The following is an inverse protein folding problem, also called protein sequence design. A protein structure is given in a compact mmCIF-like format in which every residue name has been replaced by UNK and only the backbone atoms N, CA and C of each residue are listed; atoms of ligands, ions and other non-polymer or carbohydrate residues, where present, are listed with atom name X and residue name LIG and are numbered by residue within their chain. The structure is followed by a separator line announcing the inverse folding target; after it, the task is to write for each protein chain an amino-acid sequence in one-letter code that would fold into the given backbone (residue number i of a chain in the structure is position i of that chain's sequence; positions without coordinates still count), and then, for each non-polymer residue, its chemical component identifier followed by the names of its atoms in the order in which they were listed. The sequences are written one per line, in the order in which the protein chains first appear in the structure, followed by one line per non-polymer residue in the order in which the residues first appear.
data_IF_350724139886
#
_entry.id   IF_350724139886
#
_cell.length_a   1.000
_cell.length_b   1.000
_cell.length_c   1.000
_cell.angle_alpha   90.00
_cell.angle_beta   90.00
_cell.angle_gamma   90.00
#
_symmetry.space_group_name_H-M   'P 1'
#
loop_
_entity.id
_entity.type
_entity.pdbx_description
1 polymer ?
#
# COMPACT_ATOMS: atom_id res chain seq x y z
N UNK A 1 -2.92 3.51 7.37
CA UNK A 1 -3.62 1.85 6.70
C UNK A 1 -3.18 1.62 8.44
N UNK A 2 -4.02 0.03 8.80
CA UNK A 2 -3.45 -0.19 9.80
C UNK A 2 -2.41 0.09 10.38
N UNK A 3 -1.04 -1.00 9.46
CA UNK A 3 0.15 -1.18 9.36
C UNK A 3 1.15 -0.35 9.75
N UNK A 4 0.63 0.99 8.76
CA UNK A 4 1.10 2.35 8.99
C UNK A 4 1.27 3.25 10.46
N UNK A 5 -0.18 3.15 10.63
CA UNK A 5 -0.24 3.69 12.15
C UNK A 5 0.46 2.72 13.30
N UNK A 6 0.35 1.62 13.46
CA UNK A 6 1.19 1.08 14.04
C UNK A 6 2.38 1.17 13.85
N UNK A 7 3.01 1.39 13.04
CA UNK A 7 4.39 1.89 12.91
C UNK A 7 4.92 3.15 13.28
N UNK A 8 4.15 4.12 13.08
CA UNK A 8 4.20 5.72 13.32
C UNK A 8 3.62 5.86 15.15
N UNK A 9 2.58 4.91 15.33
CA UNK A 9 2.38 4.79 16.84
C UNK A 9 3.96 4.70 17.65
N UNK A 10 4.52 3.51 17.52
CA UNK A 10 5.50 2.42 17.92
C UNK A 10 6.67 3.43 17.90
N UNK A 11 6.97 4.14 16.39
CA UNK A 11 8.00 5.15 16.53
C UNK A 11 7.84 6.53 17.48
N UNK A 12 6.14 7.31 17.68
CA UNK A 12 6.25 7.88 18.22
C UNK A 12 6.43 7.57 19.88
N UNK A 13 6.17 6.75 19.94
CA UNK A 13 6.22 6.20 21.45
C UNK A 13 7.56 5.63 22.14
N UNK A 14 8.55 5.46 21.08
CA UNK A 14 9.54 5.24 21.47
C UNK A 14 10.54 6.71 21.68
N UNK A 15 10.48 7.58 20.75
CA UNK A 15 10.26 9.00 20.82
C UNK A 15 10.44 9.40 21.98
N UNK A 16 9.08 9.40 22.29
CA UNK A 16 8.32 9.88 23.79
C UNK A 16 8.78 9.27 25.20
N UNK A 17 9.62 8.00 24.97
CA UNK A 17 10.27 7.23 25.48
C UNK A 17 11.64 7.96 26.11
N UNK A 18 12.11 8.58 25.13
CA UNK A 18 13.56 9.24 24.77
C UNK A 18 13.91 10.21 25.82
N UNK A 19 12.86 10.97 25.12
CA UNK A 19 12.20 12.26 25.92
C UNK A 19 11.89 12.61 27.24
N UNK A 20 11.66 11.55 27.66
CA UNK A 20 10.88 11.42 29.01
C UNK A 20 12.13 10.62 30.00
N UNK A 21 13.49 10.70 29.60
CA UNK A 21 14.30 9.52 30.79
C UNK A 21 14.50 10.37 31.83
N UNK A 22 14.72 9.61 32.77
CA UNK A 22 14.20 9.74 34.15
C UNK A 22 13.55 10.28 34.61
N UNK A 23 12.29 10.77 33.70
CA UNK A 23 11.17 11.35 34.29
C UNK A 23 10.00 10.54 34.84
N UNK A 24 8.76 11.09 35.59
CA UNK A 24 7.79 9.86 36.13
C UNK A 24 7.18 9.42 34.55
N UNK A 25 7.07 9.50 33.88
CA UNK A 25 6.06 9.11 32.72
C UNK A 25 7.41 7.75 31.75
N UNK A 26 8.46 7.63 32.42
CA UNK A 26 9.38 6.88 31.74
C UNK A 26 8.60 5.34 31.15
N UNK A 27 8.52 5.04 32.81
CA UNK A 27 8.13 3.87 33.03
C UNK A 27 6.68 3.16 32.47
N UNK A 28 6.05 4.56 31.84
CA UNK A 28 4.52 3.80 31.20
C UNK A 28 5.15 3.40 29.30
N UNK A 29 6.45 4.01 29.10
CA UNK A 29 6.19 3.82 27.51
C UNK A 29 6.60 2.27 27.36
N UNK A 30 7.35 1.70 28.22
CA UNK A 30 7.41 -0.03 27.84
C UNK A 30 6.57 -0.99 28.05
N UNK A 31 5.42 -0.88 28.57
CA UNK A 31 3.85 -1.62 28.30
C UNK A 31 2.88 -1.11 27.29
N UNK A 32 2.99 0.45 26.92
CA UNK A 32 2.46 0.75 25.58
C UNK A 32 3.25 0.20 24.10
N UNK A 33 4.43 0.31 24.17
CA UNK A 33 5.18 -0.39 22.82
C UNK A 33 5.21 -1.78 23.22
N UNK A 34 4.98 -2.79 23.89
CA UNK A 34 4.66 -3.85 24.23
C UNK A 34 3.66 -4.28 24.02
N UNK A 35 2.34 -3.58 24.30
CA UNK A 35 0.99 -3.50 23.54
C UNK A 35 0.56 -3.03 22.24
N UNK A 36 1.26 -2.22 22.17
CA UNK A 36 1.11 -2.11 20.39
C UNK A 36 1.88 -2.63 19.55
N UNK A 37 3.01 -3.57 19.79
CA UNK A 37 3.73 -4.49 18.79
C UNK A 37 3.03 -5.60 18.96
N UNK A 38 2.19 -6.12 20.07
CA UNK A 38 1.75 -7.37 19.84
C UNK A 38 0.11 -7.32 18.79
N UNK A 39 -0.37 -6.18 18.88
CA UNK A 39 -1.32 -6.16 17.67
C UNK A 39 -0.85 -5.53 16.34
N UNK A 40 0.38 -4.80 16.57
CA UNK A 40 1.08 -4.90 15.05
C UNK A 40 1.27 -6.31 14.41
N UNK A 41 1.78 -7.02 15.10
CA UNK A 41 2.01 -8.21 15.14
C UNK A 41 0.84 -9.26 14.39
N UNK A 42 -0.70 -9.06 15.22
CA UNK A 42 -1.68 -9.85 14.83
C UNK A 42 -1.89 -9.46 13.50
N UNK A 43 -1.81 -7.58 13.00
CA UNK A 43 -2.21 -7.13 11.87
C UNK A 43 -1.22 -7.50 11.22
N UNK A 44 -0.46 -8.17 11.13
CA UNK A 44 0.69 -8.98 10.16
C UNK A 44 0.06 -9.96 9.65
N UNK A 45 -0.41 -10.60 10.62
CA UNK A 45 -1.01 -12.05 9.90
C UNK A 45 -2.41 -11.95 9.15
N UNK A 46 -2.90 -10.66 9.54
CA UNK A 46 -4.06 -11.02 9.08
C UNK A 46 -3.87 -10.50 7.48
N UNK A 47 -4.72 -11.63 6.29
CA UNK A 47 -4.58 -11.50 5.33
C UNK A 47 -5.09 -10.42 4.73
N UNK A 48 -6.47 -9.96 4.59
CA UNK A 48 -7.19 -8.55 4.93
C UNK A 48 -6.10 -7.47 4.66
N UNK A 49 -5.73 -7.41 5.86
CA UNK A 49 -4.97 -6.02 6.38
C UNK A 49 -3.89 -6.09 5.22
N UNK A 50 -2.76 -7.02 5.17
CA UNK A 50 -1.71 -7.18 4.44
C UNK A 50 -2.51 -6.86 2.48
N UNK A 51 -3.63 -7.30 2.39
CA UNK A 51 -3.98 -7.35 1.02
C UNK A 51 -4.38 -5.67 1.03
N UNK A 52 -5.28 -5.00 1.69
CA UNK A 52 -5.38 -3.37 1.69
C UNK A 52 -4.03 -3.00 1.79
N UNK A 53 -2.91 -3.24 1.95
CA UNK A 53 -2.01 -2.79 2.22
C UNK A 53 -1.14 -2.78 0.98
N UNK A 54 -1.04 -3.55 0.42
CA UNK A 54 -0.58 -3.96 -0.44
C UNK A 54 -1.16 -3.15 -1.57
N UNK A 55 -2.54 -2.69 -1.70
CA UNK A 55 -3.00 -2.29 -2.36
C UNK A 55 -3.41 -0.64 -2.52
N UNK A 56 -2.65 -0.64 -1.64
CA UNK A 56 -2.95 1.21 -1.06
C UNK A 56 -1.35 1.71 -1.84
N UNK A 57 -2.05 3.01 -3.04
CA UNK A 57 -1.47 3.07 -3.80
C UNK A 57 -0.06 3.75 -3.18
N UNK A 58 -0.39 4.83 -2.27
CA UNK A 58 0.83 5.49 -1.39
C UNK A 58 2.44 4.40 -0.78
N UNK A 59 1.73 3.16 -0.63
CA UNK A 59 2.60 2.25 0.36
C UNK A 59 3.34 1.06 -0.29
N UNK A 60 1.81 0.28 -1.11
CA UNK A 60 1.90 -0.78 -1.79
C UNK A 60 3.40 -1.72 -1.34
N UNK A 61 4.05 -2.40 -1.40
CA UNK A 61 5.12 -3.15 -0.82
C UNK A 61 6.33 -2.12 -0.07
N UNK A 62 6.46 -1.06 -0.47
CA UNK A 62 7.61 -0.53 -0.16
C UNK A 62 7.26 -0.16 1.35
N UNK A 63 5.88 0.29 1.84
CA UNK A 63 5.95 0.24 3.20
C UNK A 63 6.36 -1.43 4.37
N UNK A 64 6.35 -2.19 2.99
CA UNK A 64 6.66 -3.54 3.84
C UNK A 64 8.17 -3.35 4.09
N UNK A 65 8.90 -3.42 2.67
CA UNK A 65 10.21 -2.92 2.41
C UNK A 65 10.88 -1.98 3.94
N UNK A 66 10.65 -1.06 4.17
CA UNK A 66 10.98 0.23 5.04
C UNK A 66 10.50 0.02 6.42
N UNK A 67 9.26 -0.70 6.84
CA UNK A 67 8.85 -0.84 7.81
C UNK A 67 8.77 -1.84 8.77
N UNK A 68 8.61 -2.95 7.58
CA UNK A 68 8.29 -4.87 8.05
C UNK A 68 9.20 -5.57 7.49
N UNK A 69 10.62 -5.23 6.97
CA UNK A 69 11.37 -6.07 6.06
C UNK A 69 11.63 -7.03 5.68
N UNK A 70 11.39 -7.99 7.51
CA UNK A 70 11.19 -9.32 7.50
C UNK A 70 9.87 -10.03 7.06
N UNK A 71 8.94 -9.30 6.55
CA UNK A 71 7.89 -9.50 5.95
C UNK A 71 7.54 -9.25 4.39
N UNK A 72 8.50 -8.34 3.62
CA UNK A 72 8.36 -8.20 2.49
C UNK A 72 8.34 -8.87 1.50
N UNK A 73 9.37 -10.37 1.86
CA UNK A 73 9.31 -11.52 0.92
C UNK A 73 8.09 -12.04 0.90
N UNK A 74 7.55 -12.24 2.01
CA UNK A 74 6.56 -13.22 1.83
C UNK A 74 5.02 -12.27 1.69
N UNK A 75 4.62 -11.07 2.09
CA UNK A 75 3.83 -10.05 1.26
C UNK A 75 3.59 -9.90 -0.27
N UNK A 76 5.24 -10.10 -0.45
CA UNK A 76 4.95 -10.17 -2.45
C UNK A 76 4.54 -11.41 -3.20
N UNK A 77 5.05 -12.90 -2.47
CA UNK A 77 4.58 -14.09 -2.46
C UNK A 77 3.54 -14.15 -2.28
N UNK A 78 2.93 -13.11 -1.56
CA UNK A 78 1.19 -13.61 -0.91
C UNK A 78 0.73 -12.56 -2.03
N UNK A 79 0.99 -11.47 -2.26
CA UNK A 79 0.63 -10.63 -3.61
C UNK A 79 0.32 -11.67 -5.03
N UNK A 80 1.27 -11.94 -5.41
CA UNK A 80 1.24 -12.57 -6.56
C UNK A 80 0.61 -13.80 -7.09
N UNK A 81 0.43 -14.46 -5.87
CA UNK A 81 -0.22 -15.93 -5.92
C UNK A 81 -1.76 -15.17 -5.88
N UNK A 82 -1.99 -14.27 -4.81
CA UNK A 82 -3.54 -14.17 -5.25
C UNK A 82 -3.72 -13.21 -6.42
N UNK A 83 -2.83 -12.73 -7.02
CA UNK A 83 -3.17 -11.89 -8.50
C UNK A 83 -3.46 -13.57 -9.72
N UNK A 84 -2.22 -14.10 -9.57
CA UNK A 84 -2.34 -15.46 -9.95
C UNK A 84 -3.89 -16.07 -10.32
N UNK A 85 -4.35 -16.74 -8.88
CA UNK A 85 -5.74 -16.84 -8.72
C UNK A 85 -6.86 -16.60 -9.74
N UNK A 86 -6.77 -14.81 -9.69
CA UNK A 86 -7.36 -14.07 -10.14
C UNK A 86 -7.71 -14.50 -11.31
N UNK A 87 -6.42 -14.24 -11.95
CA UNK A 87 -5.97 -14.19 -13.38
C UNK A 87 -6.97 -15.30 -13.74
N UNK A 88 -5.98 -16.67 -13.30
CA UNK A 88 -6.85 -17.89 -13.43
C UNK A 88 -8.22 -17.88 -13.46
N UNK A 89 -9.06 -17.74 -12.69
CA UNK A 89 -10.25 -16.93 -13.06
C UNK A 89 -11.26 -16.37 -14.07
N UNK A 90 -10.17 -15.75 -14.78
CA UNK A 90 -10.84 -14.81 -16.01
C UNK A 90 -10.05 -14.85 -17.32
N UNK A 91 -9.55 -16.03 -17.64
CA UNK A 91 -8.82 -15.98 -19.24
C UNK A 91 -9.45 -15.75 -20.55
N UNK A 92 -8.87 -14.62 -21.00
CA UNK A 92 -9.08 -13.61 -22.18
C UNK A 92 -9.13 -14.15 -23.55
N UNK A 93 -9.58 -13.00 -24.39
CA UNK A 93 -10.03 -11.54 -24.69
C UNK A 93 -11.19 -11.31 -25.44
N UNK A 94 -12.31 -10.04 -24.88
CA UNK A 94 -13.30 -9.14 -26.20
C UNK A 94 -12.35 -7.36 -26.08
N UNK A 95 -11.74 -7.45 -27.46
CA UNK A 95 -11.42 -5.78 -27.51
C UNK A 95 -12.53 -4.74 -27.51
N UNK A 96 -12.20 -4.17 -26.82
CA UNK A 96 -13.56 -2.72 -26.91
C UNK A 96 -13.09 -1.62 -26.08
N UNK A 97 -13.20 -0.68 -26.54
CA UNK A 97 -12.31 0.63 -27.46
C UNK A 97 -12.23 1.59 -27.48
N UNK A 98 -10.95 2.28 -27.74
CA UNK A 98 -10.02 3.29 -27.80
C UNK A 98 -10.94 4.38 -27.83
N UNK A 99 -11.25 5.02 -26.59
CA UNK A 99 -11.18 7.09 -26.81
C UNK A 99 -10.40 7.53 -25.73
N UNK A 100 -9.56 8.81 -26.19
CA UNK A 100 -9.13 9.67 -24.97
C UNK A 100 -10.33 10.15 -24.39
N UNK A 101 -9.48 10.42 -22.87
CA UNK A 101 -10.16 11.72 -22.38
C UNK A 101 -9.22 12.07 -21.31
N UNK A 102 -9.46 13.52 -20.79
CA UNK A 102 -8.33 14.72 -20.10
C UNK A 102 -8.08 14.10 -18.22
N UNK A 103 -6.77 14.10 -18.31
CA UNK A 103 -5.97 13.86 -16.80
C UNK A 103 -6.47 14.58 -15.80
N UNK A 104 -7.26 14.45 -14.82
CA UNK A 104 -7.30 15.50 -13.78
C UNK A 104 -5.59 14.76 -12.58
N UNK A 105 -5.18 15.68 -12.57
CA UNK A 105 -3.90 16.12 -11.73
C UNK A 105 -4.65 16.04 -10.40
N UNK A 106 -4.17 14.99 -9.57
CA UNK A 106 -4.55 14.83 -8.32
C UNK A 106 -3.19 14.40 -7.58
N UNK A 107 -2.61 16.19 -7.67
CA UNK A 107 -1.85 16.40 -6.86
C UNK A 107 -2.13 16.99 -5.44
N UNK A 108 -1.71 15.83 -4.27
CA UNK A 108 -2.36 15.90 -3.06
C UNK A 108 -0.53 16.53 -2.09
N UNK A 109 -0.41 17.76 -2.02
CA UNK A 109 0.85 18.09 -1.23
C UNK A 109 0.85 17.47 0.46
N UNK A 110 1.27 16.68 0.64
CA UNK A 110 0.87 16.47 2.50
C UNK A 110 2.38 15.75 2.78
N UNK A 111 2.25 16.04 3.99
CA UNK A 111 4.11 15.86 4.66
C UNK A 111 3.71 14.89 5.38
N UNK A 112 4.47 13.83 4.65
CA UNK A 112 4.62 12.27 4.70
C UNK A 112 5.14 11.09 3.69
N UNK A 113 6.13 10.87 4.20
CA UNK A 113 6.65 9.51 3.40
C UNK A 113 5.48 9.27 2.07
N UNK A 114 6.27 9.54 1.17
CA UNK A 114 5.96 9.32 -0.32
C UNK A 114 6.98 8.56 -0.65
N UNK A 115 6.28 7.25 -0.99
CA UNK A 115 7.28 6.07 -1.22
C UNK A 115 6.88 5.57 -2.49
N UNK A 116 7.92 6.23 -3.57
CA UNK A 116 7.73 6.06 -5.13
C UNK A 116 9.05 4.92 -5.74
N UNK A 117 8.92 4.20 -6.70
CA UNK A 117 10.17 3.78 -7.29
C UNK A 117 10.54 4.68 -8.39
N UNK A 118 11.80 5.14 -8.46
CA UNK A 118 12.76 6.31 -9.38
C UNK A 118 11.89 5.21 -10.75
N UNK A 119 11.37 5.66 -11.98
CA UNK A 119 11.02 5.41 -13.53
C UNK A 119 12.40 4.45 -14.14
N UNK A 120 11.98 3.30 -14.53
CA UNK A 120 12.09 2.91 -16.00
C UNK A 120 11.26 2.81 -16.72
N UNK A 121 11.18 3.90 -17.81
CA UNK A 121 10.11 3.60 -18.68
C UNK A 121 10.02 2.76 -19.28
N UNK A 122 9.80 1.59 -19.46
CA UNK A 122 9.08 1.50 -21.02
C UNK A 122 7.68 0.59 -20.63
N UNK A 123 6.39 1.09 -20.65
CA UNK A 123 5.52 0.73 -21.52
C UNK A 123 4.54 -0.34 -21.89
N UNK A 124 5.76 -1.71 -21.73
CA UNK A 124 5.41 -2.54 -22.52
C UNK A 124 5.51 -4.00 -21.55
N UNK A 125 5.19 -3.86 -20.50
CA UNK A 125 5.13 -4.70 -19.61
C UNK A 125 4.08 -5.14 -19.38
N UNK A 126 3.70 -6.60 -20.07
CA UNK A 126 2.35 -7.38 -19.97
C UNK A 126 1.72 -7.75 -18.61
N UNK A 127 2.38 -7.59 -17.46
CA UNK A 127 1.39 -8.08 -16.11
C UNK A 127 1.03 -6.54 -15.77
N UNK A 128 -0.33 -6.95 -15.38
CA UNK A 128 -0.89 -5.66 -14.76
C UNK A 128 -0.42 -5.40 -13.26
N UNK A 129 0.26 -6.21 -12.54
CA UNK A 129 0.92 -6.20 -11.23
C UNK A 129 2.25 -5.43 -11.34
N UNK A 130 2.90 -5.63 -12.85
CA UNK A 130 4.04 -4.38 -12.67
C UNK A 130 3.84 -3.42 -13.22
N UNK A 131 2.50 -2.73 -13.75
CA UNK A 131 2.01 -1.45 -14.02
C UNK A 131 1.23 -0.82 -13.16
N UNK A 132 0.64 -1.57 -12.17
CA UNK A 132 0.35 -1.03 -10.82
C UNK A 132 1.60 -0.66 -9.78
N UNK A 133 2.34 -1.41 -9.93
CA UNK A 133 3.83 -1.23 -9.05
C UNK A 133 4.68 0.33 -9.71
N UNK A 134 4.72 -0.10 -10.81
CA UNK A 134 5.09 1.33 -12.01
C UNK A 134 3.99 2.63 -11.95
N UNK A 135 2.65 2.71 -10.90
CA UNK A 135 1.55 3.41 -11.78
C UNK A 135 2.19 4.83 -11.21
N UNK A 136 2.02 6.28 -12.28
CA UNK A 136 2.46 7.69 -12.35
C UNK A 136 1.46 8.59 -10.67
N UNK A 137 0.36 7.72 -11.18
CA UNK A 137 -0.86 8.74 -9.91
C UNK A 137 -0.43 8.52 -8.36
N UNK A 138 0.17 9.22 -7.92
CA UNK A 138 0.10 9.98 -6.78
C UNK A 138 -0.92 9.91 -5.90
N UNK A 139 -1.13 9.15 -4.48
CA UNK A 139 -1.51 9.42 -3.50
C UNK A 139 -1.23 9.81 -2.25
N UNK A 140 -1.19 11.02 -1.81
CA UNK A 140 -1.32 11.19 -0.57
C UNK A 140 -1.79 10.27 0.59
N UNK A 141 -0.86 10.37 1.73
CA UNK A 141 -1.61 9.40 3.01
C UNK A 141 -2.94 10.12 3.65
N UNK A 142 -3.48 11.04 2.97
CA UNK A 142 -5.05 11.42 3.25
C UNK A 142 -5.89 11.35 1.84
N UNK A 143 -5.25 10.53 1.18
CA UNK A 143 -6.08 10.74 -0.55
C UNK A 143 -7.39 9.53 -0.31
N UNK A 144 -8.24 9.99 -1.25
CA UNK A 144 -9.15 8.99 -1.20
C UNK A 144 -9.32 7.95 -1.95
N UNK A 145 -8.56 6.76 -1.36
CA UNK A 145 -7.77 5.21 -2.00
C UNK A 145 -8.96 4.57 -2.71
N UNK A 146 -10.22 4.66 -2.91
CA UNK A 146 -11.06 4.46 -3.50
C UNK A 146 -11.59 5.45 -4.79
N UNK A 147 -11.28 6.56 -4.39
CA UNK A 147 -11.29 7.23 -6.11
C UNK A 147 -10.29 7.69 -6.63
N UNK A 148 -9.25 7.15 -6.03
CA UNK A 148 -8.22 6.54 -7.00
C UNK A 148 -7.90 5.83 -8.13
N UNK A 149 -8.21 4.41 -7.39
CA UNK A 149 -9.14 3.68 -7.87
C UNK A 149 -9.93 3.22 -8.71
N UNK A 150 -10.94 4.18 -8.73
CA UNK A 150 -12.24 4.77 -10.05
C UNK A 150 -11.52 5.17 -11.06
N UNK A 151 -10.61 6.30 -10.95
CA UNK A 151 -9.66 7.34 -11.43
C UNK A 151 -8.95 6.86 -12.51
N UNK A 152 -8.17 5.79 -11.75
CA UNK A 152 -7.04 4.84 -12.52
C UNK A 152 -7.83 3.79 -13.46
N UNK A 153 -8.78 3.26 -13.18
CA UNK A 153 -9.98 2.57 -14.26
C UNK A 153 -10.08 3.83 -15.13
N UNK A 154 -10.55 4.18 -14.45
CA UNK A 154 -11.23 4.60 -15.91
C UNK A 154 -10.37 5.93 -16.93
N UNK A 155 -9.21 5.70 -16.62
CA UNK A 155 -7.72 5.94 -17.36
C UNK A 155 -7.41 5.13 -18.02
N UNK A 156 -7.28 3.77 -17.56
CA UNK A 156 -6.27 2.82 -18.14
C UNK A 156 -7.72 1.48 -17.65
N UNK A 157 -8.90 0.92 -18.25
CA UNK A 157 -9.96 0.45 -18.20
C UNK A 157 -9.34 -1.04 -18.26
N UNK A 158 -8.06 -1.69 -19.08
CA UNK A 158 -8.12 -3.10 -19.48
C UNK A 158 -6.68 -3.18 -18.64
N UNK A 159 -6.21 -2.24 -17.69
CA UNK A 159 -4.83 -2.09 -16.36
C UNK A 159 -4.89 -2.45 -15.33
N UNK A 160 -6.14 -2.44 -14.42
CA UNK A 160 -6.22 -2.55 -13.21
C UNK A 160 -7.78 -3.37 -12.58
N UNK A 161 -8.39 -3.56 -13.28
CA UNK A 161 -9.68 -4.33 -13.17
C UNK A 161 -9.82 -5.42 -12.34
N UNK A 162 -8.14 -6.65 -12.43
CA UNK A 162 -8.21 -7.67 -11.77
C UNK A 162 -7.75 -7.39 -10.10
N UNK A 163 -7.18 -6.24 -9.70
CA UNK A 163 -6.96 -5.62 -8.74
C UNK A 163 -8.13 -5.28 -7.96
N UNK A 164 -8.80 -4.71 -8.40
CA UNK A 164 -9.89 -4.11 -7.96
C UNK A 164 -10.37 -5.07 -7.20
N UNK A 165 -10.99 -6.15 -8.06
CA UNK A 165 -12.14 -6.87 -7.69
C UNK A 165 -11.44 -8.16 -6.49
N UNK A 166 -10.26 -7.64 -5.60
CA UNK A 166 -9.88 -7.18 -4.49
C UNK A 166 -10.34 -6.71 -3.55
N UNK A 167 -10.99 -5.56 -3.81
CA UNK A 167 -11.56 -4.51 -2.78
C UNK A 167 -12.81 -4.39 -2.31
N UNK A 168 -13.72 -5.42 -3.31
CA UNK A 168 -15.13 -5.79 -2.84
C UNK A 168 -15.63 -7.89 -3.42
#
# INVERSE_FOLDING_TARGET
MVLYEYSRLIESLQKLKQSSKNGILEEMFDPMITVANKYKDLALKCKPILMATMLHPAWQLLLFLNKFQSHHAKAQKFLLAKFKERQALLKPPNPLPNKNSPTPNIIAKDDGYTYYAPNSGQDDDEDELARYHNSKLSLGIKGNVLMWWKASILQHPDHMIHLLKFMY
#
